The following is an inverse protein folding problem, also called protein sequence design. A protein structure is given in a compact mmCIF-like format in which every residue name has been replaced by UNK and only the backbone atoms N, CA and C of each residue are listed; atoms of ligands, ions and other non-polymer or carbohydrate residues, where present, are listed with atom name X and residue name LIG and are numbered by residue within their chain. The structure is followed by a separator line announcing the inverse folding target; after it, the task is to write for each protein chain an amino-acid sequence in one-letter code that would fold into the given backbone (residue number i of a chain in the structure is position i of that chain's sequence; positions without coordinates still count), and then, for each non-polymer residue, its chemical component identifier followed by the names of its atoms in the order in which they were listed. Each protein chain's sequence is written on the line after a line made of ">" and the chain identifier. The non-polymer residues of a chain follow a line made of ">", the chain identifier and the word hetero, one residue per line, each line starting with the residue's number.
data_IF_820338146836
#
_entry.id   IF_820338146836
#
_cell.length_a   1.000
_cell.length_b   1.000
_cell.length_c   1.000
_cell.angle_alpha   90.00
_cell.angle_beta   90.00
_cell.angle_gamma   90.00
#
_symmetry.space_group_name_H-M   'P 1'
#
loop_
_entity.id
_entity.type
_entity.pdbx_description
1 polymer ?
#
# COMPACT_ATOMS: atom_id res chain seq x y z
N UNK A 1 -24.03 10.86 0.40
CA UNK A 1 -23.00 11.44 0.51
C UNK A 1 -22.11 11.58 1.36
N UNK A 2 -22.43 11.53 2.49
CA UNK A 2 -21.21 11.96 3.97
C UNK A 2 -21.08 10.54 4.10
N UNK A 3 -21.48 9.39 3.96
CA UNK A 3 -21.23 7.96 4.23
C UNK A 3 -19.39 7.55 3.40
N UNK A 4 -19.74 8.07 1.85
CA UNK A 4 -18.44 7.92 1.03
C UNK A 4 -17.28 8.92 1.93
N UNK A 5 -17.03 9.58 2.43
CA UNK A 5 -15.84 10.37 3.06
C UNK A 5 -15.39 9.55 4.22
N UNK A 6 -16.07 8.78 5.22
CA UNK A 6 -15.51 8.45 6.21
C UNK A 6 -14.65 6.73 5.80
N UNK A 7 -14.51 6.00 4.82
CA UNK A 7 -14.36 5.14 4.56
C UNK A 7 -12.53 5.64 4.65
N UNK A 8 -11.68 4.63 5.51
CA UNK A 8 -10.39 4.22 5.33
C UNK A 8 -10.10 3.86 3.99
N UNK A 9 -9.84 5.48 3.18
CA UNK A 9 -9.25 4.73 1.90
C UNK A 9 -7.62 4.65 2.14
N UNK A 10 -6.61 4.09 1.47
CA UNK A 10 -5.01 4.34 0.74
C UNK A 10 -5.02 5.29 0.38
N UNK A 11 -3.59 6.41 0.55
CA UNK A 11 -3.34 7.36 0.01
C UNK A 11 -3.51 7.94 -1.29
N UNK A 12 -3.26 6.82 -1.77
CA UNK A 12 -3.22 7.17 -3.43
C UNK A 12 -2.82 5.25 -3.74
N UNK A 13 -3.28 5.35 -5.44
CA UNK A 13 -3.01 4.36 -5.97
C UNK A 13 -1.72 3.18 -5.89
N UNK A 14 -1.16 2.00 -5.62
CA UNK A 14 -0.06 1.49 -5.38
C UNK A 14 -0.41 0.55 -6.24
N UNK A 15 1.47 -0.29 -6.82
CA UNK A 15 0.99 -1.30 -7.59
C UNK A 15 0.92 -2.65 -7.11
N UNK A 16 0.13 -3.20 -7.56
CA UNK A 16 -0.40 -4.58 -7.06
C UNK A 16 -1.41 -4.66 -6.09
N UNK A 17 -1.82 -3.55 -5.31
CA UNK A 17 -3.30 -2.69 -4.36
C UNK A 17 -4.24 -3.39 -4.45
N UNK A 18 -4.78 -4.20 -3.29
CA UNK A 18 -5.88 -4.79 -3.04
C UNK A 18 -7.12 -4.03 -2.75
N UNK A 19 -7.42 -2.86 -3.30
CA UNK A 19 -8.49 -2.15 -3.07
C UNK A 19 -9.71 -2.48 -3.48
N UNK A 20 -10.01 -3.25 -4.43
CA UNK A 20 -11.15 -3.80 -4.56
C UNK A 20 -12.05 -5.54 -4.23
N UNK A 21 -10.62 -5.71 -3.54
CA UNK A 21 -10.49 -7.31 -2.89
C UNK A 21 -10.66 -7.60 -1.04
N UNK A 22 -10.07 -6.12 -0.63
CA UNK A 22 -10.05 -6.49 0.56
C UNK A 22 -10.90 -6.53 1.77
N UNK A 23 -12.58 -5.94 1.08
CA UNK A 23 -13.94 -6.81 2.00
C UNK A 23 -13.83 -8.20 1.67
N UNK A 24 -13.40 -9.13 0.59
CA UNK A 24 -13.81 -10.50 0.30
C UNK A 24 -12.78 -11.10 1.10
N UNK A 25 -11.47 -10.57 0.76
CA UNK A 25 -10.08 -10.75 1.73
C UNK A 25 -10.22 -10.96 3.04
N UNK A 26 -10.82 -10.17 3.75
CA UNK A 26 -11.59 -10.21 5.47
C UNK A 26 -12.35 -10.55 5.38
N UNK A 27 -13.98 -10.58 4.35
CA UNK A 27 -14.47 -11.72 4.70
C UNK A 27 -14.55 -13.05 5.31
N UNK A 28 -13.15 -13.93 3.88
CA UNK A 28 -12.96 -14.92 4.41
C UNK A 28 -11.51 -14.88 5.50
N UNK A 29 -11.24 -14.01 6.07
CA UNK A 29 -10.24 -14.27 7.44
C UNK A 29 -11.21 -14.37 8.55
N UNK A 30 -12.81 -13.57 8.16
CA UNK A 30 -13.79 -13.37 9.44
C UNK A 30 -14.30 -14.74 9.80
N UNK A 31 -14.55 -15.40 8.35
CA UNK A 31 -15.19 -16.68 8.37
C UNK A 31 -14.18 -17.82 8.83
N UNK A 32 -12.98 -17.77 8.43
CA UNK A 32 -12.31 -19.23 9.51
C UNK A 32 -11.34 -18.69 10.63
N UNK A 33 -11.84 -17.46 11.11
CA UNK A 33 -10.65 -17.29 12.43
C UNK A 33 -11.92 -16.88 13.59
N UNK A 34 -13.01 -16.30 13.47
CA UNK A 34 -13.96 -15.50 13.86
C UNK A 34 -13.64 -14.27 14.34
N UNK A 35 -13.98 -13.24 14.75
CA UNK A 35 -13.69 -11.87 15.52
C UNK A 35 -12.84 -11.34 16.23
N UNK A 36 -11.93 -12.08 16.84
CA UNK A 36 -10.77 -11.75 17.91
C UNK A 36 -9.55 -12.48 17.72
N UNK A 37 -9.31 -11.21 17.10
CA UNK A 37 -7.45 -11.62 16.66
C UNK A 37 -7.02 -10.14 16.73
N UNK A 38 -5.53 -9.90 16.59
CA UNK A 38 -4.82 -9.03 16.03
C UNK A 38 -4.12 -9.48 14.71
N UNK A 39 -4.58 -8.27 13.72
CA UNK A 39 -4.44 -8.44 12.26
C UNK A 39 -2.93 -8.03 11.67
N UNK A 40 -2.33 -8.63 11.16
CA UNK A 40 -1.32 -8.18 10.51
C UNK A 40 -1.04 -8.10 9.36
N UNK A 41 -0.94 -7.35 8.42
CA UNK A 41 -0.79 -6.19 7.00
C UNK A 41 0.59 -6.67 6.82
N UNK A 42 1.00 -8.01 6.48
CA UNK A 42 2.82 -7.99 6.51
C UNK A 42 3.23 -7.84 4.63
N UNK A 43 4.20 -6.93 4.63
CA UNK A 43 3.95 -6.27 2.92
C UNK A 43 3.19 -5.30 2.41
N UNK A 44 2.41 -4.59 3.39
CA UNK A 44 1.32 -3.83 3.25
C UNK A 44 0.89 -2.91 1.83
N UNK A 45 2.18 -2.57 1.45
CA UNK A 45 2.12 -1.21 0.33
C UNK A 45 1.18 -0.14 0.84
N UNK A 46 0.24 0.10 -0.11
CA UNK A 46 -0.72 1.48 0.81
C UNK A 46 -1.81 1.20 1.22
N UNK A 47 -1.34 -0.22 2.34
CA UNK A 47 -2.37 -0.56 3.31
C UNK A 47 -3.79 -0.69 3.10
N UNK A 48 -4.19 -1.48 1.77
CA UNK A 48 -5.65 -1.84 1.50
C UNK A 48 -6.72 -2.68 1.97
N UNK A 49 -5.69 -3.71 2.55
CA UNK A 49 -6.37 -4.71 3.38
C UNK A 49 -6.37 -4.55 5.45
N UNK A 50 -5.17 -4.01 5.35
CA UNK A 50 -4.65 -3.71 6.71
C UNK A 50 -6.06 -2.21 7.07
N UNK A 51 -6.17 -1.30 6.12
CA UNK A 51 -7.22 -0.15 6.54
C UNK A 51 -8.86 -0.88 6.47
N UNK A 52 -9.13 -2.03 5.40
CA UNK A 52 -10.55 -2.27 5.53
C UNK A 52 -10.24 -3.08 7.12
N UNK A 53 -9.29 -4.15 7.28
CA UNK A 53 -9.31 -4.59 9.04
C UNK A 53 -9.70 -3.23 10.20
N UNK A 54 -9.04 -2.48 10.00
CA UNK A 54 -8.98 -1.11 11.25
C UNK A 54 -10.26 -0.66 10.67
N UNK A 55 -11.19 -0.68 9.74
CA UNK A 55 -12.79 -0.12 9.40
C UNK A 55 -13.30 -1.20 10.25
N UNK A 56 -13.05 -2.07 10.42
CA UNK A 56 -13.99 -3.68 10.95
C UNK A 56 -14.10 -3.46 11.95
N UNK A 57 -12.83 -2.35 12.85
CA UNK A 57 -12.29 -2.75 14.35
C UNK A 57 -11.27 -3.28 15.00
N UNK A 58 -10.25 -3.94 13.95
CA UNK A 58 -9.33 -4.65 14.62
C UNK A 58 -8.11 -4.13 14.86
N UNK A 59 -7.73 -3.96 15.71
CA UNK A 59 -5.94 -3.81 16.00
C UNK A 59 -5.25 -3.92 14.91
N UNK A 60 -4.36 -3.22 13.94
CA UNK A 60 -3.60 -3.66 12.86
C UNK A 60 -2.35 -3.52 12.72
N UNK A 61 -1.48 -4.45 12.41
CA UNK A 61 -0.10 -4.21 12.38
C UNK A 61 0.27 -4.22 11.01
N UNK A 62 0.87 -3.01 10.43
CA UNK A 62 1.15 -2.64 9.46
C UNK A 62 2.79 -3.27 8.89
N UNK A 63 3.39 -3.75 8.58
CA UNK A 63 4.92 -3.71 7.82
C UNK A 63 4.80 -3.52 6.41
N UNK A 64 5.85 -2.94 6.00
CA UNK A 64 6.31 -3.13 4.98
C UNK A 64 7.84 -2.53 5.07
N UNK A 65 8.63 -2.90 4.03
CA UNK A 65 9.76 -2.66 3.72
C UNK A 65 10.25 -1.30 3.15
N UNK A 66 9.27 -0.57 2.30
CA UNK A 66 9.18 0.59 1.69
C UNK A 66 9.03 1.63 2.74
N UNK A 67 8.88 2.50 2.21
CA UNK A 67 8.11 3.95 2.89
C UNK A 67 6.71 4.00 3.43
N UNK A 68 5.81 3.14 3.00
CA UNK A 68 4.56 2.84 4.09
C UNK A 68 4.87 2.07 4.78
N UNK A 69 5.90 1.48 5.08
CA UNK A 69 6.09 0.96 6.35
C UNK A 69 6.42 2.20 7.96
N UNK A 70 7.41 3.16 7.14
CA UNK A 70 7.60 4.11 7.67
C UNK A 70 6.43 5.19 8.21
N UNK A 71 5.77 5.41 6.85
CA UNK A 71 4.48 5.72 6.97
C UNK A 71 3.49 5.20 8.18
N UNK A 72 2.85 4.39 8.38
CA UNK A 72 1.83 3.61 9.18
C UNK A 72 2.78 3.57 10.97
N UNK A 73 4.33 3.63 10.50
CA UNK A 73 5.06 3.37 11.81
C UNK A 73 4.84 4.87 12.42
N UNK A 74 5.44 5.58 11.71
CA UNK A 74 4.66 7.03 12.62
C UNK A 74 3.53 8.00 12.91
N UNK A 75 2.15 6.78 12.20
CA UNK A 75 0.78 7.10 12.15
C UNK A 75 0.56 6.08 14.12
N UNK A 76 1.10 5.07 14.00
CA UNK A 76 0.91 4.18 15.19
C UNK A 76 1.83 4.72 16.27
N UNK A 77 3.13 5.59 16.31
CA UNK A 77 3.68 5.90 17.20
C UNK A 77 3.28 7.52 17.24
N UNK A 78 1.99 8.24 16.77
CA UNK A 78 1.75 9.94 16.83
C UNK A 78 2.49 10.54 16.66
N UNK A 79 3.44 10.21 15.82
CA UNK A 79 4.78 10.84 14.93
C UNK A 79 4.77 11.65 13.50
N UNK A 80 3.39 10.93 13.00
CA UNK A 80 3.36 11.91 11.64
C UNK A 80 2.23 13.12 12.31
N UNK A 81 2.55 14.20 11.60
CA UNK A 81 2.20 15.63 11.30
C UNK A 81 1.30 15.99 10.99
N UNK A 82 0.38 16.07 11.00
CA UNK A 82 -1.02 16.83 9.64
C UNK A 82 -0.28 17.74 9.37
N UNK A 83 -0.24 18.56 10.41
CA UNK A 83 0.43 20.59 10.03
C UNK A 83 2.06 20.32 9.01
N UNK A 84 2.54 19.69 9.48
CA UNK A 84 3.45 19.62 8.14
C UNK A 84 3.30 18.71 7.06
N UNK A 85 2.31 18.11 6.86
CA UNK A 85 1.58 17.66 5.61
C UNK A 85 1.24 18.87 5.03
N UNK A 86 0.09 19.64 5.37
CA UNK A 86 -0.79 20.18 5.01
C UNK A 86 0.36 21.36 4.55
N UNK A 87 1.54 21.80 5.14
CA UNK A 87 2.43 22.99 4.33
C UNK A 87 2.83 22.19 3.71
N UNK A 88 2.91 21.12 3.43
CA UNK A 88 3.69 20.59 2.06
C UNK A 88 2.94 20.35 0.96
N UNK A 89 1.67 20.11 0.84
CA UNK A 89 0.45 20.06 0.39
C UNK A 89 0.37 21.88 -0.92
N UNK A 90 0.50 22.92 0.66
CA UNK A 90 0.02 24.14 0.41
C UNK A 90 1.61 24.52 -0.57
N UNK A 91 2.30 23.88 -0.37
CA UNK A 91 3.51 24.74 -1.33
C UNK A 91 3.60 23.85 -2.43
N UNK A 92 2.82 23.03 -2.85
CA UNK A 92 2.59 22.15 -4.16
C UNK A 92 2.63 23.43 -5.40
N UNK A 93 3.21 23.05 -6.88
CA UNK A 93 2.46 24.05 -7.36
C UNK A 93 1.53 23.75 -8.42
N UNK A 94 0.61 24.54 -9.22
CA UNK A 94 -0.10 24.40 -9.69
C UNK A 94 -0.35 22.92 -10.49
N UNK A 95 -1.20 22.69 -10.68
CA UNK A 95 -1.37 21.16 -11.29
C UNK A 95 -0.83 20.69 -12.63
N UNK A 96 -0.67 21.62 -13.36
CA UNK A 96 0.09 21.95 -14.45
C UNK A 96 1.46 21.76 -14.89
N UNK A 97 2.04 22.32 -13.71
CA UNK A 97 3.50 22.13 -13.05
C UNK A 97 3.83 21.00 -12.42
N UNK A 98 2.87 20.18 -11.77
CA UNK A 98 3.28 18.99 -11.14
C UNK A 98 4.14 18.01 -11.04
N UNK A 99 4.08 18.10 -12.61
CA UNK A 99 4.87 16.66 -12.93
C UNK A 99 6.24 17.24 -13.22
N UNK A 100 6.49 18.20 -13.47
CA UNK A 100 8.18 18.87 -13.12
C UNK A 100 8.84 19.18 -11.78
N UNK A 101 7.43 19.42 -11.04
CA UNK A 101 7.59 19.79 -9.79
C UNK A 101 8.34 18.34 -9.10
N UNK A 102 7.83 17.19 -8.97
CA UNK A 102 7.74 15.48 -8.43
C UNK A 102 9.12 15.05 -9.08
N UNK A 103 9.77 15.46 -10.69
CA UNK A 103 10.76 14.98 -10.85
C UNK A 103 11.74 15.99 -10.59
N UNK A 104 12.23 17.58 -9.96
CA UNK A 104 13.04 17.81 -9.52
C UNK A 104 13.06 17.48 -8.40
N UNK A 105 11.78 17.42 -7.50
CA UNK A 105 12.02 16.54 -6.01
C UNK A 105 12.92 15.50 -5.89
N UNK A 106 12.78 14.64 -6.77
CA UNK A 106 13.14 13.30 -6.95
C UNK A 106 14.43 12.99 -7.23
N UNK A 107 14.90 14.33 -7.76
CA UNK A 107 16.31 14.56 -8.20
C UNK A 107 17.50 14.98 -7.07
N UNK A 108 16.91 15.91 -5.96
CA UNK A 108 17.42 16.44 -4.97
C UNK A 108 17.33 15.13 -4.02
N UNK A 109 18.42 15.96 -3.23
CA UNK A 109 18.88 14.52 -1.89
C UNK A 109 17.46 14.46 -1.05
N UNK A 110 17.48 13.19 -0.63
CA UNK A 110 16.53 13.37 0.58
C UNK A 110 16.50 14.08 1.69
N UNK A 111 15.66 15.05 1.99
CA UNK A 111 15.28 15.97 2.96
C UNK A 111 14.96 15.01 4.62
N UNK A 112 15.22 14.32 5.24
CA UNK A 112 14.87 13.35 6.54
C UNK A 112 13.98 13.94 6.81
N UNK A 113 13.90 15.04 7.33
CA UNK A 113 13.22 15.77 8.06
C UNK A 113 11.52 16.04 7.21
N UNK A 114 11.37 15.80 6.10
CA UNK A 114 10.00 15.72 5.35
C UNK A 114 10.15 14.06 4.62
N UNK A 115 10.91 13.61 4.68
CA UNK A 115 11.09 12.30 4.53
C UNK A 115 9.18 11.69 3.95
N UNK A 116 8.81 11.32 5.14
CA UNK A 116 7.43 10.74 4.97
C UNK A 116 6.39 11.66 4.28
N UNK A 117 6.42 13.00 3.99
CA UNK A 117 5.33 13.61 3.43
C UNK A 117 5.96 13.67 1.86
N UNK A 118 6.80 14.30 1.66
CA UNK A 118 7.75 14.13 0.10
C UNK A 118 7.28 12.56 -0.79
N UNK A 119 7.46 11.31 0.23
CA UNK A 119 7.11 10.42 -0.35
C UNK A 119 6.15 10.39 -0.41
N UNK A 120 4.90 10.73 0.21
CA UNK A 120 3.11 10.45 -0.43
C UNK A 120 3.06 11.07 -1.55
N UNK A 121 3.55 12.32 -1.42
CA UNK A 121 3.74 13.40 -2.96
C UNK A 121 4.06 12.91 -4.21
N UNK A 122 5.45 11.76 -4.12
CA UNK A 122 6.16 11.13 -5.30
C UNK A 122 5.36 9.76 -5.47
N UNK A 123 4.90 9.35 -4.34
CA UNK A 123 4.35 8.08 -4.41
C UNK A 123 2.89 8.07 -5.31
N UNK A 124 2.05 9.62 -4.65
CA UNK A 124 0.75 9.62 -5.64
C UNK A 124 0.79 9.79 -6.62
N UNK A 125 1.59 10.69 -7.27
CA UNK A 125 2.65 11.04 -8.47
C UNK A 125 3.02 9.77 -9.77
N UNK A 126 3.72 8.73 -9.24
CA UNK A 126 4.19 8.13 -9.68
C UNK A 126 3.73 7.25 -10.91
N UNK A 127 4.69 7.25 -11.67
CA UNK A 127 3.89 6.79 -13.09
C UNK A 127 3.53 5.04 -13.02
N UNK A 128 2.96 4.29 -13.47
CA UNK A 128 2.31 2.80 -13.29
C UNK A 128 1.75 2.44 -11.88
N UNK A 129 2.15 3.34 -10.75
CA UNK A 129 1.63 2.91 -9.56
C UNK A 129 2.90 2.50 -8.70
N UNK A 130 4.13 2.64 -9.50
CA UNK A 130 5.27 1.83 -9.28
C UNK A 130 5.80 2.21 -7.64
N UNK A 131 6.57 1.84 -7.09
CA UNK A 131 7.29 2.01 -6.14
C UNK A 131 7.82 2.72 -5.60
N UNK A 132 8.26 4.05 -5.28
CA UNK A 132 8.99 4.65 -4.74
C UNK A 132 10.11 4.52 -3.48
N UNK A 133 11.55 4.74 -3.65
CA UNK A 133 12.26 4.54 -2.65
C UNK A 133 13.57 5.22 -2.33
N UNK A 134 14.26 4.93 -1.20
CA UNK A 134 15.39 5.69 -1.01
C UNK A 134 16.60 4.66 -1.06
N UNK A 135 17.26 5.35 -1.59
CA UNK A 135 18.64 4.80 -1.60
C UNK A 135 20.14 5.54 -0.80
N UNK A 136 21.05 4.78 -0.36
CA UNK A 136 22.63 5.78 0.37
C UNK A 136 23.41 5.04 -0.54
N UNK A 137 23.34 6.39 -1.47
CA UNK A 137 24.47 6.36 -2.34
C UNK A 137 25.23 7.34 -2.39
N UNK A 138 26.68 6.87 -2.40
CA UNK A 138 27.69 7.98 -1.81
C UNK A 138 27.81 8.74 -0.48
N UNK A 139 27.27 8.21 0.48
CA UNK A 139 26.85 8.55 2.20
C UNK A 139 25.48 9.69 1.89
N UNK A 140 25.15 9.83 0.58
CA UNK A 140 23.71 10.79 0.84
C UNK A 140 22.38 9.38 0.26
N UNK A 141 21.35 10.30 0.54
CA UNK A 141 20.11 9.64 0.44
C UNK A 141 19.12 9.81 -0.59
N UNK A 142 18.87 9.37 -1.69
CA UNK A 142 18.72 9.66 -2.75
C UNK A 142 17.14 8.67 -2.94
N UNK A 143 16.28 9.47 -3.96
CA UNK A 143 14.85 9.06 -4.37
C UNK A 143 15.33 7.91 -5.62
N UNK A 144 14.66 6.86 -5.44
CA UNK A 144 14.34 5.75 -6.53
C UNK A 144 12.88 5.65 -7.24
N UNK A 145 12.99 6.10 -8.65
CA UNK A 145 12.11 5.86 -9.83
C UNK A 145 11.82 7.36 -9.31
N UNK A 146 12.00 8.12 -10.86
CA UNK A 146 11.89 9.37 -11.38
C UNK A 146 10.60 9.60 -12.22
N UNK A 147 9.67 8.65 -12.33
CA UNK A 147 8.81 8.64 -13.68
C UNK A 147 7.48 9.10 -13.44
N UNK A 148 6.66 10.11 -13.46
CA UNK A 148 5.81 10.54 -12.76
C UNK A 148 4.57 11.14 -14.30
N UNK A 149 3.17 10.78 -12.94
CA UNK A 149 2.24 11.29 -14.43
C UNK A 149 2.12 12.72 -14.54
N UNK A 150 1.27 13.11 -15.31
CA UNK A 150 0.54 14.47 -15.21
C UNK A 150 -0.71 14.75 -14.94
N UNK A 151 -1.43 15.22 -14.70
CA UNK A 151 -3.07 15.91 -15.07
C UNK A 151 -3.20 15.92 -16.38
N UNK A 152 -4.32 15.44 -16.76
CA UNK A 152 -5.26 15.91 -18.27
C UNK A 152 -5.53 17.68 -17.26
N UNK A 153 -5.19 18.22 -18.70
CA UNK A 153 -6.05 19.69 -18.09
C UNK A 153 -7.19 19.91 -19.32
N UNK A 154 -8.64 20.33 -18.96
CA UNK A 154 -9.37 20.76 -19.82
C UNK A 154 -9.25 21.89 -20.86
N UNK A 155 -9.25 22.18 -21.42
CA UNK A 155 -9.80 23.31 -22.77
C UNK A 155 -10.45 24.01 -22.76
N UNK A 156 -10.98 25.43 -23.46
CA UNK A 156 -12.38 25.67 -23.25
C UNK A 156 -13.27 25.19 -23.99
N UNK A 157 -13.13 24.12 -24.70
CA UNK A 157 -14.67 22.97 -25.77
C UNK A 157 -14.14 21.61 -24.55
N UNK A 158 -13.35 21.44 -23.59
CA UNK A 158 -13.61 20.21 -23.01
C UNK A 158 -15.02 20.40 -21.89
N UNK A 159 -15.65 18.66 -22.16
CA UNK A 159 -16.72 18.83 -21.30
C UNK A 159 -16.43 19.03 -19.97
N UNK A 160 -15.38 18.52 -19.32
CA UNK A 160 -14.73 18.39 -17.92
C UNK A 160 -14.33 19.44 -18.10
N UNK A 161 -14.45 20.73 -16.27
CA UNK A 161 -14.07 21.73 -16.34
C UNK A 161 -12.70 22.01 -15.47
N UNK A 162 -12.54 20.79 -14.83
CA UNK A 162 -11.48 20.13 -13.97
C UNK A 162 -10.77 19.50 -13.98
N UNK A 163 -9.02 19.50 -14.02
CA UNK A 163 -7.83 18.50 -14.02
C UNK A 163 -8.00 17.14 -13.32
N UNK A 164 -8.23 16.37 -14.10
CA UNK A 164 -8.09 14.68 -13.65
C UNK A 164 -7.04 14.17 -14.21
N UNK A 165 -6.48 12.90 -13.13
CA UNK A 165 -5.46 11.96 -13.85
C UNK A 165 -6.25 10.86 -12.44
N UNK A 166 -7.30 9.56 -13.28
CA UNK A 166 -7.33 8.92 -13.05
C UNK A 166 -6.82 7.77 -11.75
N UNK A 167 -5.32 7.72 -11.78
CA UNK A 167 -4.82 7.14 -11.02
C UNK A 167 -4.07 7.90 -10.01
N UNK A 168 -3.94 9.14 -10.16
CA UNK A 168 -3.07 10.25 -9.35
C UNK A 168 -4.42 10.85 -8.35
N UNK A 169 -4.63 11.11 -7.08
CA UNK A 169 -5.26 11.93 -6.75
C UNK A 169 -4.54 13.05 -6.38
N UNK A 170 -5.94 14.09 -6.48
CA UNK A 170 -5.47 16.12 -6.81
C UNK A 170 -4.71 15.87 -5.15
N UNK A 171 -4.33 16.97 -5.00
CA UNK A 171 -2.91 16.95 -3.79
C UNK A 171 -3.78 17.07 -2.37
N UNK A 172 -5.61 17.80 -2.74
CA UNK A 172 -6.14 17.92 -1.88
C UNK A 172 -6.91 16.23 -1.34
N UNK A 173 -7.40 15.81 -2.18
CA UNK A 173 -7.76 14.64 -2.29
C UNK A 173 -6.51 13.30 -1.35
N UNK A 174 -5.13 13.91 -1.52
CA UNK A 174 -4.25 13.05 -0.55
C UNK A 174 -4.52 13.73 0.34
N UNK A 175 -4.12 14.73 0.75
CA UNK A 175 -4.43 15.26 2.14
C UNK A 175 -5.42 14.84 3.12
N UNK A 176 -6.69 14.86 2.29
CA UNK A 176 -7.95 14.03 3.09
C UNK A 176 -7.93 13.03 3.38
N UNK A 177 -7.25 11.74 2.56
CA UNK A 177 -7.14 10.36 2.63
C UNK A 177 -6.05 10.42 4.02
N UNK A 178 -5.04 11.21 4.22
CA UNK A 178 -4.14 10.75 5.14
C UNK A 178 -4.47 11.28 6.48
N UNK A 179 -5.07 12.42 6.27
CA UNK A 179 -6.30 12.96 7.63
C UNK A 179 -7.44 11.86 8.22
N UNK A 180 -7.88 11.51 7.42
CA UNK A 180 -8.80 10.48 7.71
C UNK A 180 -8.50 9.20 8.02
N UNK A 181 -7.37 8.53 8.22
CA UNK A 181 -6.64 7.76 8.37
C UNK A 181 -6.36 7.60 9.92
N UNK A 182 -5.94 8.97 10.12
CA UNK A 182 -5.01 9.66 11.23
C UNK A 182 -6.10 10.00 12.30
N UNK A 183 -6.91 10.86 11.67
CA UNK A 183 -8.01 11.08 12.74
C UNK A 183 -9.10 9.93 12.90
N UNK A 184 -9.21 8.61 11.99
CA UNK A 184 -10.28 7.84 12.03
C UNK A 184 -10.00 6.47 12.75
N UNK A 185 -8.68 6.19 12.72
CA UNK A 185 -8.18 4.88 13.33
C UNK A 185 -8.43 4.62 14.46
N UNK A 186 -8.88 5.27 15.83
CA UNK A 186 -9.19 4.94 16.71
C UNK A 186 -8.00 4.33 17.55
N UNK A 187 -6.46 4.22 17.52
CA UNK A 187 -5.88 3.83 18.11
C UNK A 187 -5.27 2.30 17.39
N UNK A 188 -6.24 1.79 16.82
CA UNK A 188 -5.76 0.46 15.99
C UNK A 188 -4.46 0.42 14.97
N UNK A 189 -4.15 1.28 14.54
CA UNK A 189 -2.83 1.45 13.54
C UNK A 189 -1.28 0.81 14.86
N UNK A 190 -1.01 -0.36 13.79
CA UNK A 190 0.72 -0.45 14.81
C UNK A 190 1.36 0.01 13.13
N UNK A 191 2.56 -0.07 13.18
CA UNK A 191 3.29 -0.20 12.15
C UNK A 191 4.81 -0.10 12.72
N UNK A 192 5.50 -1.03 11.19
CA UNK A 192 6.60 -1.06 11.77
C UNK A 192 7.20 -1.25 10.19
N UNK A 193 8.20 -0.12 10.20
CA UNK A 193 9.06 -0.29 8.97
C UNK A 193 10.32 -1.01 9.09
N UNK A 194 10.24 -2.19 8.40
CA UNK A 194 11.58 -2.89 8.28
C UNK A 194 10.83 -4.01 7.44
N UNK A 195 12.55 -5.27 7.27
CA UNK A 195 11.85 -6.31 6.35
C UNK A 195 10.76 -7.71 7.14
N UNK A 196 10.23 -7.99 6.17
CA UNK A 196 9.72 -9.23 6.82
C UNK A 196 10.33 -10.35 7.27
N UNK A 197 11.63 -10.48 6.62
CA UNK A 197 12.58 -11.59 7.01
C UNK A 197 13.15 -11.47 8.45
N UNK A 198 13.05 -10.39 8.87
CA UNK A 198 13.48 -10.19 10.62
C UNK A 198 12.27 -9.95 11.28
N UNK A 199 11.05 -9.38 10.80
CA UNK A 199 9.57 -8.79 11.38
C UNK A 199 9.12 -10.29 12.43
N UNK A 200 9.06 -11.64 10.88
CA UNK A 200 8.74 -12.43 11.02
C UNK A 200 8.84 -12.86 12.74
N UNK A 201 9.65 -12.82 13.20
CA UNK A 201 10.28 -13.43 14.57
C UNK A 201 9.27 -12.39 15.89
N UNK A 202 9.38 -11.58 15.56
CA UNK A 202 8.29 -10.31 16.59
C UNK A 202 6.88 -10.84 16.34
N UNK A 203 6.34 -11.30 15.12
CA UNK A 203 5.09 -11.64 15.16
C UNK A 203 5.07 -13.11 15.28
N UNK A 204 5.80 -13.79 15.18
CA UNK A 204 5.72 -15.31 16.03
C UNK A 204 5.53 -15.26 17.47
N UNK A 205 6.36 -14.67 18.09
CA UNK A 205 6.77 -14.56 19.46
C UNK A 205 5.23 -13.91 20.40
N UNK A 206 4.57 -12.69 19.43
CA UNK A 206 3.33 -11.96 19.99
C UNK A 206 2.53 -13.32 20.18
N UNK A 207 1.82 -13.64 21.69
CA UNK A 207 1.30 -14.47 22.54
C UNK A 207 0.05 -13.98 22.29
N UNK A 208 -0.79 -13.17 21.58
CA UNK A 208 -2.14 -12.79 21.51
C UNK A 208 -2.41 -14.05 20.13
N UNK A 209 -4.23 -14.09 20.10
CA UNK A 209 -4.29 -14.39 18.57
C UNK A 209 -4.49 -13.72 17.93
N UNK A 210 -3.92 -14.05 16.57
CA UNK A 210 -3.36 -13.37 15.17
C UNK A 210 -4.06 -13.73 14.26
N UNK A 211 -3.60 -13.07 13.25
CA UNK A 211 -4.07 -13.60 11.85
C UNK A 211 -2.85 -12.67 10.93
N UNK A 212 -2.37 -13.16 10.29
CA UNK A 212 -1.17 -12.90 8.97
C UNK A 212 -1.67 -12.99 8.02
N UNK A 213 -1.50 -11.83 7.27
CA UNK A 213 -1.99 -11.50 5.74
C UNK A 213 -0.81 -10.94 5.01
N UNK A 214 -0.46 -11.63 3.69
CA UNK A 214 0.90 -10.93 3.29
C UNK A 214 0.65 -10.92 2.10
N UNK A 215 0.62 -10.02 1.19
CA UNK A 215 0.71 -9.55 0.02
C UNK A 215 2.15 -9.20 -1.30
N UNK A 216 3.07 -10.61 -1.31
CA UNK A 216 4.31 -10.34 -1.39
C UNK A 216 4.43 -9.39 -2.89
N UNK A 217 5.97 -9.30 -3.23
CA UNK A 217 6.01 -8.93 -4.68
C UNK A 217 5.73 -10.10 -4.96
N UNK A 218 4.68 -9.91 -6.65
CA UNK A 218 5.16 -11.72 -7.18
C UNK A 218 5.84 -12.01 -7.88
N UNK A 219 6.54 -13.07 -7.96
CA UNK A 219 7.30 -13.96 -8.89
C UNK A 219 7.29 -13.33 -10.42
N UNK A 220 8.43 -12.71 -11.09
CA UNK A 220 8.04 -12.17 -12.36
C UNK A 220 7.44 -10.93 -12.59
N UNK A 221 7.33 -10.06 -11.30
CA UNK A 221 7.16 -8.88 -11.49
C UNK A 221 8.09 -7.94 -11.12
N UNK A 222 8.18 -6.85 -12.42
CA UNK A 222 9.86 -5.90 -12.18
C UNK A 222 8.88 -4.93 -11.61
N UNK A 223 9.84 -4.17 -10.93
CA UNK A 223 9.69 -2.74 -9.75
C UNK A 223 9.17 -2.67 -8.33
N UNK A 224 10.24 -4.25 -7.70
CA UNK A 224 10.27 -4.16 -6.49
C UNK A 224 11.42 -4.26 -6.13
N UNK A 225 11.58 -3.55 -5.25
CA UNK A 225 13.43 -3.46 -4.13
C UNK A 225 13.45 -4.68 -3.65
N UNK A 226 12.73 -5.44 -3.16
CA UNK A 226 13.00 -6.40 -1.87
C UNK A 226 12.37 -7.91 -2.70
N UNK A 227 12.92 -8.43 -2.46
CA UNK A 227 12.71 -10.09 -2.55
C UNK A 227 12.98 -10.98 -1.41
N UNK A 228 12.20 -11.93 -1.36
CA UNK A 228 12.38 -12.87 -0.35
C UNK A 228 11.67 -14.50 -0.59
N UNK A 229 11.79 -15.21 0.25
CA UNK A 229 11.07 -16.27 0.32
C UNK A 229 10.16 -16.65 1.17
N UNK A 230 8.47 -16.64 0.19
CA UNK A 230 7.72 -16.39 1.10
C UNK A 230 7.07 -17.80 1.81
N UNK A 231 7.80 -19.05 0.92
CA UNK A 231 7.35 -20.41 1.76
C UNK A 231 8.25 -20.53 3.31
N UNK A 232 9.58 -19.63 3.48
CA UNK A 232 10.45 -19.60 4.42
C UNK A 232 9.34 -18.83 5.66
N UNK A 233 8.87 -17.61 5.24
CA UNK A 233 8.19 -16.94 6.19
C UNK A 233 6.85 -17.69 6.41
N UNK A 234 5.84 -18.44 5.49
CA UNK A 234 4.78 -19.15 5.15
C UNK A 234 5.35 -20.33 6.87
N UNK A 235 7.01 -21.10 6.57
CA UNK A 235 6.57 -21.43 7.05
C UNK A 235 6.99 -21.55 8.97
N UNK A 236 7.39 -20.29 8.95
CA UNK A 236 8.03 -19.80 10.81
C UNK A 236 6.46 -19.12 11.55
N UNK A 237 5.47 -18.68 10.72
CA UNK A 237 4.30 -17.83 11.68
C UNK A 237 3.51 -19.19 11.20
N UNK A 238 3.07 -20.52 10.55
CA UNK A 238 1.92 -21.44 10.47
C UNK A 238 2.33 -22.14 12.02
N UNK A 239 3.48 -21.78 12.16
CA UNK A 239 3.36 -22.85 13.95
C UNK A 239 2.67 -22.32 15.34
N UNK A 240 2.21 -20.66 14.76
CA UNK A 240 1.31 -19.96 16.01
C UNK A 240 0.14 -19.00 15.66
N UNK A 241 0.00 -19.26 14.08
CA UNK A 241 -1.17 -18.69 13.47
C UNK A 241 -1.55 -19.05 11.89
N UNK A 242 -2.80 -19.06 11.78
CA UNK A 242 -3.43 -18.83 10.14
C UNK A 242 -2.46 -18.10 9.19
N UNK A 243 -2.00 -18.27 7.79
CA UNK A 243 -1.69 -17.38 7.32
C UNK A 243 -2.09 -17.15 6.09
N UNK A 244 -2.12 -16.13 5.17
CA UNK A 244 -3.05 -15.53 4.11
C UNK A 244 -2.11 -14.88 3.19
N UNK A 245 -2.14 -15.64 2.33
CA UNK A 245 -0.80 -15.13 1.04
C UNK A 245 -1.80 -14.91 -0.27
N UNK A 246 -1.30 -13.73 -0.66
CA UNK A 246 -2.10 -13.20 -1.74
C UNK A 246 -0.98 -13.64 -3.25
N UNK A 247 -1.66 -14.76 -3.82
CA UNK A 247 -0.54 -14.67 -5.11
C UNK A 247 -1.26 -14.84 -6.35
N UNK A 248 -0.40 -14.68 -7.86
CA UNK A 248 -1.33 -15.29 -8.95
C UNK A 248 -1.13 -16.81 -9.49
N UNK A 249 -1.29 -17.27 -8.64
CA UNK A 249 -1.04 -19.11 -8.35
C UNK A 249 -1.46 -19.77 -7.09
N UNK A 250 -1.86 -20.91 -7.36
CA UNK A 250 -1.78 -21.45 -5.97
C UNK A 250 -0.61 -22.18 -5.83
N UNK A 251 -0.37 -22.03 -4.28
CA UNK A 251 0.61 -22.59 -3.37
C UNK A 251 0.81 -23.84 -3.17
N UNK A 252 1.62 -24.21 -3.39
CA UNK A 252 1.82 -26.31 -2.42
C UNK A 252 1.07 -26.02 -0.95
N UNK A 253 0.52 -27.21 -0.85
CA UNK A 253 0.54 -26.93 1.16
C UNK A 253 -1.05 -26.20 1.15
N UNK A 254 -1.29 -25.42 0.83
CA UNK A 254 -2.25 -24.15 1.11
C UNK A 254 -3.40 -24.74 0.03
N UNK A 255 -4.92 -24.20 1.41
CA UNK A 255 -6.17 -23.94 0.45
C UNK A 255 -5.97 -22.74 0.12
N UNK A 256 -6.71 -22.99 -1.78
CA UNK A 256 -6.35 -22.13 -2.38
C UNK A 256 -8.01 -21.48 -3.18
N UNK A 257 -7.76 -20.34 -2.87
CA UNK A 257 -9.32 -19.40 -3.01
C UNK A 257 -8.90 -18.29 -4.43
N UNK A 258 -9.59 -18.27 -5.39
CA UNK A 258 -9.80 -17.53 -6.38
C UNK A 258 -10.54 -16.76 -5.93
N UNK A 259 -9.80 -15.33 -6.05
CA UNK A 259 -10.65 -13.95 -5.39
C UNK A 259 -11.44 -13.33 -7.00
N UNK A 260 -9.80 -13.31 -7.79
CA UNK A 260 -11.27 -12.79 -9.47
C UNK A 260 -10.28 -13.92 -10.63
N UNK A 261 -10.80 -13.81 -11.38
CA UNK A 261 -10.43 -14.37 -12.97
C UNK A 261 -10.70 -12.62 -13.47
N UNK A 262 -9.15 -12.17 -13.72
CA UNK A 262 -9.32 -10.95 -14.09
C UNK A 262 -9.54 -10.73 -15.78
N UNK A 263 -10.23 -9.40 -16.16
CA UNK A 263 -10.62 -9.34 -17.50
C UNK A 263 -9.18 -9.31 -18.03
N UNK A 264 -9.23 -9.55 -19.30
CA UNK A 264 -7.76 -9.44 -20.07
C UNK A 264 -7.37 -7.64 -20.17
N UNK A 265 -6.48 -7.08 -19.19
CA UNK A 265 -6.27 -6.03 -19.24
C UNK A 265 -5.37 -6.00 -20.93
N UNK A 266 -6.25 -4.95 -21.65
CA UNK A 266 -5.64 -4.15 -22.82
C UNK A 266 -4.15 -3.35 -22.17
N UNK A 267 -3.32 -3.82 -23.00
CA UNK A 267 -2.00 -2.53 -22.71
C UNK A 267 -2.24 -1.33 -23.34
N UNK A 268 -1.97 -0.02 -23.09
CA UNK A 268 -1.86 1.42 -23.95
C UNK A 268 -1.97 1.28 -25.65
N UNK A 269 -1.05 0.17 -25.82
CA UNK A 269 -0.44 -0.07 -27.46
C UNK A 269 -0.99 -1.15 -27.89
N UNK A 270 -2.58 -1.62 -27.23
CA UNK A 270 -3.52 -2.24 -27.91
C UNK A 270 -3.21 -3.73 -27.96
N UNK A 271 -1.96 -3.78 -27.21
CA UNK A 271 -1.62 -5.27 -27.29
C UNK A 271 -2.60 -6.12 -25.96
N UNK A 272 -3.34 -7.18 -26.18
CA UNK A 272 -4.16 -8.32 -25.17
C UNK A 272 -3.32 -9.25 -24.76
N UNK A 273 -3.08 -9.03 -23.81
CA UNK A 273 -2.58 -10.36 -22.19
C UNK A 273 -3.50 -11.50 -23.48
N UNK A 274 -2.66 -12.67 -23.41
CA UNK A 274 -2.99 -13.69 -23.67
C UNK A 274 -4.10 -14.54 -22.63
N UNK A 275 -3.74 -14.23 -21.47
CA UNK A 275 -3.91 -14.71 -20.47
C UNK A 275 -4.40 -14.08 -19.15
N UNK A 276 -5.97 -14.33 -18.79
CA UNK A 276 -6.58 -13.75 -17.33
C UNK A 276 -5.25 -13.32 -16.05
N UNK A 277 -5.33 -12.36 -15.58
CA UNK A 277 -4.94 -12.19 -14.46
C UNK A 277 -5.65 -13.00 -13.23
N UNK A 278 -5.10 -14.02 -12.82
CA UNK A 278 -5.61 -14.64 -11.89
C UNK A 278 -5.47 -14.05 -10.51
N UNK A 279 -6.30 -13.59 -9.41
CA UNK A 279 -5.71 -13.45 -8.11
C UNK A 279 -5.67 -14.96 -7.01
N UNK A 280 -5.36 -15.28 -6.38
CA UNK A 280 -5.20 -16.09 -5.65
C UNK A 280 -5.24 -15.72 -3.80
N UNK A 281 -6.44 -16.14 -3.27
CA UNK A 281 -5.48 -16.00 -1.84
C UNK A 281 -5.38 -17.66 -1.13
N UNK A 282 -4.52 -17.58 -0.88
CA UNK A 282 -3.66 -19.13 -0.58
C UNK A 282 -3.61 -19.17 1.18
N UNK A 283 -4.16 -20.08 2.26
CA UNK A 283 -4.50 -20.55 3.18
C UNK A 283 -4.11 -21.35 3.81
N UNK A 284 -2.80 -20.98 4.39
CA UNK A 284 -2.13 -21.74 5.53
C UNK A 284 -2.36 -21.77 7.05
N UNK A 285 -3.12 -22.82 7.62
CA UNK A 285 -3.79 -23.21 8.51
C UNK A 285 -2.40 -23.55 9.51
N UNK A 286 -3.24 -22.94 10.83
CA UNK A 286 -1.92 -23.35 11.55
C UNK A 286 -1.78 -24.50 12.20
N UNK A 287 -0.77 -24.81 12.58
CA UNK A 287 -0.54 -26.54 12.84
C UNK A 287 -0.47 -27.07 14.18
#
# INVERSE_FOLDING_TARGET
>A
MRDKLFSLLPPCSYQGGKQRLCEQILDIIEEDNGKDFVFYDLCCGSGSVGLEAVKRGYETVFNDAGLYGLFYEMIGKNGFSLKKFREVIDNLPTVDKIQEYLRDLSEKPVNQDLLPYHYLILQAGAFGSKQIWIDNIDNEWKWRNNTFRSYWLPTETSNRKSPVNPMMPMPETLYLRVENIILNNNGLIKGHWGDITRFQYDVRDDKRKKVVYIDPPYKNTTGYFYDFNIEDIVATLRDTCNVYVSEGYSMDNARSIVLSEGRKKGNVSGTVKKNPVIETLNVFEKI
#
